data_IF_937012080499
#
_entry.id   IF_937012080499
#
_cell.length_a   1.000
_cell.length_b   1.000
_cell.length_c   1.000
_cell.angle_alpha   90.00
_cell.angle_beta   90.00
_cell.angle_gamma   90.00
#
_symmetry.space_group_name_H-M   'P 1'
#
loop_
_entity.id
_entity.type
_entity.pdbx_description
1 polymer ?
#
# COMPACT_ATOMS: atom_id res chain seq x y z
N UNK A 1 12.47 26.57 -14.29
CA UNK A 1 12.40 24.58 -14.27
C UNK A 1 11.36 24.68 -14.90
N UNK A 2 11.24 23.37 -16.16
CA UNK A 2 10.57 22.65 -16.77
C UNK A 2 9.61 22.16 -15.81
N UNK A 3 8.73 21.71 -16.10
CA UNK A 3 7.29 20.73 -15.90
C UNK A 3 7.36 19.61 -16.92
N UNK A 4 7.86 18.71 -16.58
CA UNK A 4 8.01 17.68 -17.46
C UNK A 4 6.43 16.65 -17.04
N UNK A 5 5.55 17.25 -18.25
CA UNK A 5 4.67 16.43 -18.38
C UNK A 5 4.62 15.40 -19.06
N UNK A 6 4.49 14.30 -18.81
CA UNK A 6 4.38 12.99 -19.05
C UNK A 6 2.94 12.52 -18.98
N UNK A 7 2.05 12.86 -20.13
CA UNK A 7 0.79 11.89 -20.08
C UNK A 7 1.79 10.53 -20.17
N UNK A 8 1.52 9.79 -19.01
CA UNK A 8 1.36 8.23 -18.70
C UNK A 8 -0.20 8.55 -17.91
N UNK A 9 -1.19 6.96 -18.71
CA UNK A 9 -1.85 6.32 -17.78
C UNK A 9 -2.17 6.84 -16.54
N UNK A 10 -3.08 7.12 -15.71
CA UNK A 10 -2.56 7.67 -14.37
C UNK A 10 -1.90 6.58 -13.30
N UNK A 11 -0.73 6.30 -13.25
CA UNK A 11 -0.47 5.20 -12.72
C UNK A 11 -0.56 5.22 -11.17
N UNK A 12 -1.64 4.71 -10.88
CA UNK A 12 -2.40 4.43 -9.09
C UNK A 12 -1.50 3.38 -8.56
N UNK A 13 -0.74 3.96 -7.50
CA UNK A 13 -0.13 3.04 -6.61
C UNK A 13 -0.44 2.92 -4.70
N UNK A 14 -0.11 1.74 -4.85
CA UNK A 14 -0.22 1.67 -3.21
C UNK A 14 1.47 2.25 -2.75
N UNK A 15 2.08 2.61 -1.58
CA UNK A 15 2.71 3.30 -1.14
C UNK A 15 3.15 2.26 0.02
N UNK A 16 4.17 1.45 0.12
CA UNK A 16 4.25 1.19 1.46
C UNK A 16 5.87 1.96 1.93
N UNK A 17 5.64 2.63 2.90
CA UNK A 17 6.70 3.72 3.34
C UNK A 17 7.17 3.16 5.28
N UNK A 18 8.66 2.78 5.28
CA UNK A 18 9.25 2.71 6.33
C UNK A 18 10.41 3.67 6.87
N UNK A 19 10.21 4.27 7.89
CA UNK A 19 11.03 5.27 8.52
C UNK A 19 12.31 4.54 9.16
N UNK A 20 13.74 4.49 8.14
CA UNK A 20 15.05 3.96 8.60
C UNK A 20 15.85 4.84 9.52
N UNK A 21 15.30 6.03 9.15
CA UNK A 21 16.12 7.15 10.39
C UNK A 21 15.07 8.32 10.72
N UNK A 22 15.47 9.60 11.61
CA UNK A 22 14.15 9.79 12.13
C UNK A 22 12.93 9.32 12.55
N UNK A 23 12.01 10.22 11.93
CA UNK A 23 10.41 10.08 12.75
C UNK A 23 9.44 10.17 11.38
N UNK A 24 8.43 9.26 10.93
CA UNK A 24 7.67 10.23 9.94
C UNK A 24 5.91 9.48 10.70
N UNK A 25 5.63 10.94 11.06
CA UNK A 25 4.01 10.79 11.55
C UNK A 25 2.65 10.66 9.99
N UNK A 26 2.37 9.82 10.02
CA UNK A 26 1.20 9.46 9.02
C UNK A 26 0.22 9.90 9.53
N UNK A 27 -0.76 11.12 9.01
CA UNK A 27 -2.10 11.30 9.69
C UNK A 27 -3.23 11.20 8.28
N UNK A 28 -4.59 10.56 8.96
CA UNK A 28 -5.40 10.71 7.80
C UNK A 28 -6.94 11.19 8.43
N UNK A 29 -7.84 11.26 8.34
CA UNK A 29 -9.27 11.79 8.82
C UNK A 29 -9.42 11.08 9.94
N UNK A 30 -8.93 10.09 10.26
CA UNK A 30 -9.69 8.64 11.20
C UNK A 30 -8.46 8.09 12.19
N UNK A 31 -6.98 8.21 11.67
CA UNK A 31 -6.06 7.68 12.08
C UNK A 31 -4.52 8.55 11.95
N UNK A 32 -3.96 8.50 12.99
CA UNK A 32 -2.44 8.62 12.92
C UNK A 32 -2.04 7.60 13.22
N UNK A 33 -0.40 7.13 12.88
CA UNK A 33 0.29 6.70 13.07
C UNK A 33 2.10 7.17 12.68
N UNK A 34 2.76 6.74 13.62
CA UNK A 34 4.44 7.00 13.67
C UNK A 34 5.08 5.80 13.00
N UNK A 35 5.95 6.17 11.98
CA UNK A 35 6.34 4.62 10.60
C UNK A 35 7.70 4.66 11.83
N UNK A 36 8.39 3.47 11.75
CA UNK A 36 9.36 3.12 12.24
C UNK A 36 10.08 2.03 11.12
N UNK A 37 11.13 1.41 12.10
CA UNK A 37 12.18 0.78 10.79
C UNK A 37 11.21 -0.90 11.18
N UNK A 38 10.21 -0.71 11.81
CA UNK A 38 9.43 -2.02 12.13
C UNK A 38 8.17 -1.75 11.89
N UNK A 39 7.49 -0.34 11.82
CA UNK A 39 5.82 -0.17 11.35
C UNK A 39 5.71 0.48 10.39
N UNK A 40 4.94 -0.29 8.97
CA UNK A 40 5.11 0.56 7.72
C UNK A 40 4.04 1.14 7.83
N UNK A 41 3.30 2.30 7.16
CA UNK A 41 2.54 3.04 6.70
C UNK A 41 2.41 2.22 4.94
N UNK A 42 0.77 1.94 4.92
CA UNK A 42 0.35 1.49 3.62
C UNK A 42 -0.60 2.33 3.15
N UNK A 43 -0.50 3.39 2.44
CA UNK A 43 -0.96 4.44 1.49
C UNK A 43 -2.08 3.73 0.72
N UNK A 44 -2.64 3.71 0.80
CA UNK A 44 -4.05 3.30 -0.70
C UNK A 44 -3.89 4.75 -2.05
N UNK A 45 -4.30 4.49 -3.50
CA UNK A 45 -4.33 5.25 -3.97
C UNK A 45 -4.81 6.42 -3.91
N UNK A 46 -5.95 6.44 -3.14
CA UNK A 46 -7.22 7.22 -3.03
C UNK A 46 -6.93 8.11 -1.55
N UNK A 47 -6.07 6.94 -0.66
CA UNK A 47 -5.28 8.05 0.53
C UNK A 47 -5.13 9.24 0.26
N UNK A 48 -5.72 10.52 0.85
CA UNK A 48 -5.00 11.73 1.29
C UNK A 48 -4.19 11.71 2.79
N UNK A 49 -2.98 11.74 3.00
CA UNK A 49 -2.55 11.85 3.92
C UNK A 49 -1.89 13.10 4.43
N UNK A 50 -1.38 13.65 5.46
CA UNK A 50 -0.63 14.13 5.87
C UNK A 50 0.89 13.53 6.38
N UNK A 51 1.42 13.91 5.90
CA UNK A 51 3.21 13.67 6.60
C UNK A 51 3.68 14.81 7.62
N UNK A 52 4.03 14.14 8.92
CA UNK A 52 5.05 14.91 9.32
C UNK A 52 6.38 14.11 9.56
N UNK A 53 7.45 14.84 8.93
CA UNK A 53 8.82 14.15 8.66
C UNK A 53 9.78 14.87 10.04
N UNK A 54 10.67 14.08 10.64
CA UNK A 54 11.29 14.89 11.53
C UNK A 54 12.57 15.07 10.39
N UNK A 55 13.48 16.30 11.23
CA UNK A 55 14.92 16.40 10.62
C UNK A 55 15.41 14.79 10.72
N UNK A 56 16.43 15.04 9.56
CA UNK A 56 16.96 13.94 9.04
C UNK A 56 16.36 12.39 8.92
N UNK A 57 15.44 13.01 8.14
CA UNK A 57 14.48 11.65 7.75
C UNK A 57 14.66 10.90 6.59
N UNK A 58 15.25 9.40 6.97
CA UNK A 58 15.34 8.32 5.65
C UNK A 58 14.71 7.80 6.07
N UNK A 59 14.08 7.18 4.24
CA UNK A 59 13.08 5.88 4.28
C UNK A 59 13.50 5.40 3.27
N UNK A 60 13.19 4.12 3.36
CA UNK A 60 11.88 2.77 2.38
C UNK A 60 11.10 2.91 2.11
N UNK A 61 10.94 3.03 0.67
CA UNK A 61 9.38 3.45 -0.09
C UNK A 61 9.09 2.46 -1.35
N UNK A 62 8.05 1.65 -1.06
CA UNK A 62 7.79 0.34 -1.83
C UNK A 62 6.64 0.87 -2.81
N UNK A 63 6.17 0.95 -3.91
CA UNK A 63 5.24 1.40 -4.85
C UNK A 63 4.74 -0.12 -5.86
N UNK A 64 4.22 0.01 -5.05
CA UNK A 64 2.74 -1.77 -5.95
C UNK A 64 2.04 -0.70 -6.90
N UNK A 65 2.09 -1.12 -7.79
CA UNK A 65 1.43 -0.63 -8.86
C UNK A 65 -0.37 -1.56 -8.60
N UNK A 66 -1.20 -0.04 -8.61
CA UNK A 66 -2.31 -1.15 -8.30
C UNK A 66 -3.17 -2.10 -9.38
N UNK A 67 -2.84 -1.95 -10.98
CA UNK A 67 -3.04 -3.39 -11.55
C UNK A 67 -2.53 -4.09 -11.28
N UNK A 68 -1.15 -4.31 -10.76
CA UNK A 68 -0.20 -5.66 -9.95
C UNK A 68 -0.99 -6.24 -9.15
N UNK A 69 -1.20 -5.36 -8.15
CA UNK A 69 -2.21 -5.99 -6.98
C UNK A 69 -3.99 -7.07 -7.67
N UNK A 70 -4.06 -5.66 -8.16
CA UNK A 70 -5.64 -6.29 -8.31
C UNK A 70 -5.37 -7.59 -9.17
N UNK A 71 -4.57 -7.97 -10.17
CA UNK A 71 -4.38 -8.80 -11.22
C UNK A 71 -4.23 -10.34 -9.45
N UNK A 72 -3.26 -9.78 -8.89
CA UNK A 72 -2.69 -10.94 -8.22
C UNK A 72 -4.02 -11.43 -7.00
N UNK A 73 -4.88 -10.31 -6.43
CA UNK A 73 -5.95 -10.38 -5.67
C UNK A 73 -6.86 -11.09 -6.22
N UNK A 74 -7.16 -11.25 -7.68
CA UNK A 74 -7.84 -12.26 -8.32
C UNK A 74 -7.48 -13.71 -8.64
N UNK A 75 -6.05 -13.94 -8.35
CA UNK A 75 -5.54 -15.15 -8.72
C UNK A 75 -5.52 -16.09 -7.71
N UNK A 76 -5.65 -14.72 -6.29
CA UNK A 76 -5.79 -15.44 -4.98
C UNK A 76 -7.54 -15.81 -4.42
N UNK A 77 -8.51 -14.90 -5.08
CA UNK A 77 -9.76 -15.37 -4.88
C UNK A 77 -9.68 -16.68 -6.18
N UNK A 78 -9.31 -16.78 -7.15
CA UNK A 78 -9.70 -17.87 -7.98
C UNK A 78 -8.83 -19.24 -7.24
N UNK A 79 -7.92 -19.56 -6.47
CA UNK A 79 -7.46 -20.01 -5.74
C UNK A 79 -8.41 -20.70 -5.10
N UNK A 80 -8.65 -19.91 -4.12
CA UNK A 80 -9.94 -20.02 -3.15
C UNK A 80 -10.83 -20.92 -3.07
N UNK A 81 -11.51 -20.22 -4.44
CA UNK A 81 -12.67 -20.86 -4.99
C UNK A 81 -12.64 -22.61 -5.46
N UNK A 82 -11.81 -22.74 -5.91
CA UNK A 82 -11.59 -24.08 -6.10
C UNK A 82 -10.90 -24.57 -5.10
N UNK A 83 -10.84 -24.57 -3.81
CA UNK A 83 -10.27 -25.19 -2.75
C UNK A 83 -11.98 -25.47 -1.95
N UNK A 84 -12.45 -24.36 -2.46
CA UNK A 84 -14.02 -24.85 -2.11
C UNK A 84 -15.01 -25.71 -2.46
N UNK A 85 -14.42 -25.47 -3.96
CA UNK A 85 -15.40 -26.67 -4.63
C UNK A 85 -14.78 -27.89 -4.36
N UNK A 86 -13.75 -28.23 -3.79
CA UNK A 86 -12.98 -29.49 -3.41
C UNK A 86 -13.47 -29.92 -2.10
N UNK A 87 -14.26 -29.31 -1.15
CA UNK A 87 -14.70 -29.94 0.19
C UNK A 87 -16.14 -29.95 0.17
N UNK A 88 -16.33 -30.91 -0.02
CA UNK A 88 -17.43 -31.61 0.25
C UNK A 88 -18.17 -31.65 1.95
N UNK A 89 -18.57 -30.63 2.56
CA UNK A 89 -19.18 -30.91 4.00
C UNK A 89 -20.51 -31.31 3.55
N UNK A 90 -20.88 -31.95 3.74
CA UNK A 90 -21.78 -32.54 4.01
C UNK A 90 -22.30 -32.64 5.58
N UNK A 91 -23.32 -31.68 5.78
CA UNK A 91 -23.90 -31.53 7.52
C UNK A 91 -24.45 -32.30 7.40
N UNK A 92 -24.38 -34.00 8.48
CA UNK A 92 -25.00 -34.76 8.65
C UNK A 92 -25.60 -34.19 10.44
#
# INVERSE_FOLDING_TARGET
MEAVQQARAQVSYYDVNFALEGANGIETHEEQVVLSARRAGVISPQMMPTMHLSDGYGQLHVRIERSALERHLERVQAGLSQVRSGFGWRWT
#
